data_IF_202935333465
#
_entry.id   IF_202935333465
#
_cell.length_a   1.000
_cell.length_b   1.000
_cell.length_c   1.000
_cell.angle_alpha   90.00
_cell.angle_beta   90.00
_cell.angle_gamma   90.00
#
_symmetry.space_group_name_H-M   'P 1'
#
loop_
_entity.id
_entity.type
_entity.pdbx_description
1 polymer ?
#
# COMPACT_ATOMS: atom_id res chain seq x y z
N UNK A 1 -19.71 -11.28 -1.45
CA UNK A 1 -18.17 -10.49 -1.38
C UNK A 1 -17.95 -11.09 -0.22
N UNK A 2 -16.59 -11.15 -0.72
CA UNK A 2 -15.23 -11.82 -0.09
C UNK A 2 -14.35 -10.45 0.90
N UNK A 3 -14.14 -9.19 -0.18
CA UNK A 3 -13.54 -8.17 -0.22
C UNK A 3 -14.32 -6.93 1.12
N UNK A 4 -13.85 -7.01 2.06
CA UNK A 4 -14.25 -5.83 2.93
C UNK A 4 -14.03 -4.45 2.18
N UNK A 5 -14.71 -3.28 2.05
CA UNK A 5 -14.08 -2.01 1.17
C UNK A 5 -15.64 -0.63 1.79
N UNK A 6 -14.72 -0.04 1.91
CA UNK A 6 -15.71 1.59 2.22
C UNK A 6 -15.74 2.40 0.92
N UNK A 7 -16.94 2.63 0.30
CA UNK A 7 -17.38 3.86 -0.76
C UNK A 7 -18.04 4.84 -0.33
N UNK A 8 -17.60 5.89 -0.56
CA UNK A 8 -18.15 7.48 -0.68
C UNK A 8 -18.02 8.10 -1.94
N UNK A 9 -19.07 8.66 -2.66
CA UNK A 9 -19.34 8.85 -3.98
C UNK A 9 -18.73 10.49 -4.08
N UNK A 10 -17.88 10.62 -5.19
CA UNK A 10 -17.49 12.51 -5.67
C UNK A 10 -18.78 12.98 -5.85
N UNK A 11 -18.98 13.99 -5.57
CA UNK A 11 -19.79 15.38 -6.53
C UNK A 11 -19.92 14.81 -7.69
N UNK A 12 -20.49 15.62 -8.54
CA UNK A 12 -20.38 15.69 -10.36
C UNK A 12 -19.41 15.77 -10.97
N UNK A 13 -18.67 17.14 -10.29
CA UNK A 13 -17.33 17.04 -11.10
C UNK A 13 -16.16 16.27 -10.49
N UNK A 14 -16.28 15.38 -9.35
CA UNK A 14 -15.52 15.38 -8.16
C UNK A 14 -14.55 13.76 -8.55
N UNK A 15 -13.46 13.53 -8.17
CA UNK A 15 -12.95 12.23 -8.23
C UNK A 15 -13.03 11.54 -7.02
N UNK A 16 -12.93 10.22 -7.85
CA UNK A 16 -12.93 9.08 -6.70
C UNK A 16 -11.34 8.53 -6.42
N UNK A 17 -10.78 8.75 -5.19
CA UNK A 17 -9.44 8.40 -4.76
C UNK A 17 -9.55 7.12 -4.21
N UNK A 18 -9.00 5.98 -5.17
CA UNK A 18 -8.96 4.10 -4.42
C UNK A 18 -7.68 4.28 -3.88
N UNK A 19 -7.94 3.87 -3.10
CA UNK A 19 -6.94 3.63 -1.86
C UNK A 19 -6.69 2.64 -1.81
N UNK A 20 -5.15 1.86 -2.05
CA UNK A 20 -4.19 0.71 -1.88
C UNK A 20 -3.58 0.30 -0.67
N UNK A 21 -3.89 -0.08 0.04
CA UNK A 21 -3.15 -0.63 1.39
C UNK A 21 -1.31 -0.57 1.54
N UNK A 22 -1.12 -0.76 2.19
CA UNK A 22 0.46 -1.01 2.37
C UNK A 22 0.21 -2.51 2.96
N UNK A 23 0.83 -3.13 3.21
CA UNK A 23 0.79 -5.14 3.99
C UNK A 23 -0.02 -5.14 5.29
N UNK A 24 0.11 -3.78 5.74
CA UNK A 24 0.27 -3.74 7.21
C UNK A 24 -1.26 -2.66 7.79
N UNK A 25 -1.18 -2.35 6.46
CA UNK A 25 -2.35 -1.09 6.40
C UNK A 25 -3.87 -1.77 6.42
N UNK A 26 -5.15 -1.35 7.04
CA UNK A 26 -6.56 -1.22 6.59
C UNK A 26 -7.49 -0.04 6.35
N UNK A 27 -8.28 -0.22 5.90
CA UNK A 27 -9.55 1.28 5.76
C UNK A 27 -9.56 1.88 6.51
N UNK A 28 -9.08 2.30 7.91
CA UNK A 28 -8.96 3.43 9.11
C UNK A 28 -8.02 4.09 8.69
N UNK A 29 -6.61 4.04 7.61
CA UNK A 29 -6.25 4.92 7.44
C UNK A 29 -6.36 5.95 6.37
N UNK A 30 -7.39 5.83 5.83
CA UNK A 30 -7.89 6.26 4.77
C UNK A 30 -9.12 7.49 5.10
N UNK A 31 -10.05 6.60 5.29
CA UNK A 31 -11.45 6.20 5.93
C UNK A 31 -11.80 7.70 6.88
N UNK A 32 -10.41 7.91 7.68
CA UNK A 32 -10.55 9.02 8.68
C UNK A 32 -10.59 10.51 8.37
N UNK A 33 -9.62 10.84 8.86
CA UNK A 33 -9.25 12.57 8.25
C UNK A 33 -8.99 12.95 6.84
N UNK A 34 -8.33 11.99 5.95
CA UNK A 34 -8.19 11.80 4.65
C UNK A 34 -8.98 12.24 4.05
N UNK A 35 -10.22 10.91 4.36
CA UNK A 35 -11.53 10.86 3.50
C UNK A 35 -12.91 11.79 3.70
N UNK A 36 -12.83 12.16 5.40
CA UNK A 36 -13.54 13.60 5.13
C UNK A 36 -12.74 15.10 4.57
N UNK A 37 -11.92 15.20 4.27
CA UNK A 37 -11.27 16.10 3.94
C UNK A 37 -11.54 16.38 2.37
N UNK A 38 -11.61 14.72 1.69
CA UNK A 38 -11.84 14.47 0.26
C UNK A 38 -13.44 14.67 0.08
N UNK A 39 -14.25 14.58 1.19
CA UNK A 39 -15.43 14.45 1.00
C UNK A 39 -16.09 16.21 0.89
N UNK A 40 -15.00 17.40 2.05
CA UNK A 40 -15.43 18.62 2.19
C UNK A 40 -15.40 19.43 0.90
N UNK A 41 -14.18 19.17 -0.22
CA UNK A 41 -13.66 18.96 -1.63
C UNK A 41 -14.49 18.74 -2.31
N UNK A 42 -15.44 17.93 -2.23
CA UNK A 42 -16.40 17.39 -3.38
C UNK A 42 -15.90 16.32 -4.16
N UNK A 43 -14.85 15.75 -3.60
CA UNK A 43 -13.93 14.13 -3.67
C UNK A 43 -14.34 13.04 -3.15
N UNK A 44 -14.42 12.38 -3.50
CA UNK A 44 -14.93 10.67 -3.22
C UNK A 44 -14.37 9.63 -2.65
N UNK A 45 -14.28 8.68 -2.25
CA UNK A 45 -12.84 7.79 -1.74
C UNK A 45 -13.47 6.29 -1.88
N UNK A 46 -12.62 5.49 -2.56
CA UNK A 46 -12.64 3.82 -2.23
C UNK A 46 -11.50 3.65 -2.04
N UNK A 47 -11.87 3.13 -0.69
CA UNK A 47 -10.70 1.82 0.48
C UNK A 47 -11.46 0.37 0.58
N UNK A 48 -10.21 -0.30 0.84
CA UNK A 48 -10.71 -1.87 0.80
C UNK A 48 -9.53 -2.70 1.70
N UNK A 49 -10.11 -3.40 2.46
CA UNK A 49 -8.95 -4.71 3.05
C UNK A 49 -8.88 -5.75 2.17
N UNK A 50 -7.30 -6.04 1.84
CA UNK A 50 -6.76 -6.99 1.08
C UNK A 50 -7.09 -8.30 1.76
N UNK A 51 -7.31 -9.29 1.15
CA UNK A 51 -7.98 -10.58 1.50
C UNK A 51 -6.79 -11.27 2.84
N UNK A 52 -7.12 -11.51 4.09
CA UNK A 52 -6.26 -11.84 5.35
C UNK A 52 -6.17 -11.02 5.98
N UNK A 53 -6.55 -9.20 5.90
CA UNK A 53 -6.70 -8.45 6.82
C UNK A 53 -7.89 -8.10 6.79
N UNK A 54 -8.23 -7.91 8.54
CA UNK A 54 -9.44 -7.32 9.25
C UNK A 54 -10.59 -8.16 8.65
N UNK A 55 -11.50 -7.63 8.22
CA UNK A 55 -12.89 -7.78 7.99
C UNK A 55 -13.02 -8.64 6.24
N UNK A 56 -12.08 -8.52 5.63
CA UNK A 56 -11.59 -9.26 4.49
C UNK A 56 -11.62 -10.85 4.67
N UNK A 57 -12.63 -11.50 4.12
CA UNK A 57 -12.21 -13.16 4.30
C UNK A 57 -10.99 -13.58 3.05
N UNK A 58 -10.68 -14.61 3.30
CA UNK A 58 -10.10 -15.84 2.74
C UNK A 58 -9.94 -17.45 2.30
N UNK A 59 -10.23 -17.98 1.48
CA UNK A 59 -9.88 -18.95 1.54
C UNK A 59 -8.50 -19.39 2.00
N UNK A 60 -8.20 -20.57 2.84
CA UNK A 60 -7.06 -21.08 3.59
C UNK A 60 -6.12 -21.69 2.64
N UNK A 61 -6.57 -22.17 1.79
CA UNK A 61 -6.50 -22.89 0.22
C UNK A 61 -5.50 -22.09 -0.59
N UNK A 62 -6.10 -20.76 -0.73
CA UNK A 62 -5.48 -19.41 -1.47
C UNK A 62 -4.24 -19.77 -1.16
N UNK A 63 -3.33 -18.70 -2.31
CA UNK A 63 -1.87 -18.31 -1.90
C UNK A 63 -2.69 -16.50 -2.18
N UNK A 64 -2.31 -15.95 -0.98
CA UNK A 64 -2.51 -14.39 -1.40
C UNK A 64 -1.08 -13.74 -2.04
N UNK A 65 -1.33 -13.91 -3.09
CA UNK A 65 0.27 -13.07 -3.85
C UNK A 65 -0.46 -12.11 -5.32
N UNK A 66 0.27 -11.46 -5.63
CA UNK A 66 -0.16 -10.47 -5.77
C UNK A 66 -0.89 -10.31 -7.00
N UNK A 67 -1.03 -11.38 -7.85
CA UNK A 67 -1.79 -11.34 -8.58
C UNK A 67 -3.15 -11.77 -8.53
N UNK A 68 -3.34 -12.01 -6.86
CA UNK A 68 -4.89 -12.37 -6.83
C UNK A 68 -5.59 -10.86 -6.15
N UNK A 69 -4.55 -10.42 -5.89
CA UNK A 69 -4.94 -8.81 -4.68
C UNK A 69 -4.97 -8.22 -5.92
N UNK A 70 -4.70 -8.07 -7.04
CA UNK A 70 -4.89 -6.78 -8.27
C UNK A 70 -5.30 -8.03 -8.98
N UNK A 71 -5.97 -9.05 -8.49
CA UNK A 71 -7.62 -9.21 -9.46
C UNK A 71 -8.45 -9.12 -8.28
N UNK A 72 -8.55 -8.87 -7.32
CA UNK A 72 -9.35 -8.32 -6.02
C UNK A 72 -9.60 -6.95 -6.55
N UNK A 73 -8.88 -5.98 -6.58
CA UNK A 73 -8.90 -4.92 -6.67
C UNK A 73 -9.48 -4.09 -8.59
N UNK A 74 -8.93 -5.02 -9.55
CA UNK A 74 -9.90 -4.86 -10.54
C UNK A 74 -11.36 -5.41 -10.72
N UNK A 75 -11.71 -6.36 -9.73
CA UNK A 75 -13.00 -6.80 -9.85
C UNK A 75 -13.78 -6.06 -8.87
N UNK A 76 -13.15 -5.80 -8.15
CA UNK A 76 -13.93 -4.28 -6.67
C UNK A 76 -13.87 -3.02 -7.42
N UNK A 77 -13.53 -2.50 -8.44
CA UNK A 77 -13.19 -1.27 -9.07
C UNK A 77 -14.34 -1.43 -10.24
N UNK A 78 -14.12 -2.48 -11.04
CA UNK A 78 -15.35 -3.04 -11.53
C UNK A 78 -16.94 -3.31 -11.37
N UNK A 79 -17.02 -3.72 -10.02
CA UNK A 79 -17.93 -3.54 -9.26
C UNK A 79 -18.37 -2.56 -8.93
N UNK A 80 -17.69 -1.78 -8.14
CA UNK A 80 -18.43 -0.41 -7.25
C UNK A 80 -18.47 0.65 -8.51
N UNK A 81 -17.81 0.54 -9.78
CA UNK A 81 -17.72 1.25 -10.70
C UNK A 81 -17.71 2.72 -10.35
N UNK A 82 -16.63 3.26 -9.41
CA UNK A 82 -16.58 5.14 -9.48
C UNK A 82 -16.31 5.24 -10.74
N UNK A 83 -16.70 6.83 -10.65
CA UNK A 83 -16.05 7.63 -11.47
C UNK A 83 -15.07 8.56 -11.77
N UNK A 84 -14.38 8.92 -12.46
CA UNK A 84 -13.05 9.75 -12.34
C UNK A 84 -12.47 9.18 -11.58
N UNK A 85 -11.45 7.91 -11.69
CA UNK A 85 -10.88 7.11 -10.84
C UNK A 85 -9.19 8.20 -10.87
N UNK A 86 -8.81 8.15 -9.33
CA UNK A 86 -7.27 8.53 -9.03
C UNK A 86 -6.85 7.55 -7.94
N UNK A 87 -6.10 6.07 -8.39
CA UNK A 87 -5.33 5.43 -7.85
C UNK A 87 -3.93 5.95 -7.17
N UNK A 88 -4.55 5.55 -6.08
CA UNK A 88 -3.36 6.20 -4.11
C UNK A 88 -3.06 4.82 -4.00
N UNK A 89 -1.42 4.07 -4.15
CA UNK A 89 -1.13 3.17 -3.28
C UNK A 89 0.19 3.59 -2.20
N UNK A 90 -0.03 2.99 -1.39
CA UNK A 90 1.30 3.48 -0.21
C UNK A 90 2.10 2.27 -0.15
N UNK A 91 3.11 2.19 -0.46
CA UNK A 91 4.03 1.29 -0.11
C UNK A 91 4.01 0.17 -1.65
N UNK A 92 3.63 -1.21 -1.22
CA UNK A 92 3.43 -2.45 -2.19
C UNK A 92 2.07 -1.79 -2.71
N UNK A 93 1.38 -0.99 -1.88
CA UNK A 93 -0.29 -0.56 -2.69
C UNK A 93 0.18 0.02 -4.16
N UNK A 94 1.39 0.84 -3.62
CA UNK A 94 1.57 1.61 -5.36
C UNK A 94 1.74 0.39 -6.35
N UNK A 95 2.70 -0.16 -6.11
CA UNK A 95 3.21 -1.57 -7.03
C UNK A 95 2.04 -2.13 -7.70
N UNK A 96 0.85 -2.78 -6.64
CA UNK A 96 -0.24 -2.94 -6.96
C UNK A 96 -1.43 -2.28 -7.92
N UNK A 97 -1.19 -1.22 -7.90
CA UNK A 97 -2.10 -0.10 -8.08
C UNK A 97 -1.44 0.15 -9.56
N UNK A 98 -0.43 0.42 -10.23
CA UNK A 98 0.41 0.43 -11.38
C UNK A 98 0.01 -0.76 -12.20
N UNK A 99 0.13 -2.17 -11.33
CA UNK A 99 -0.64 -3.80 -12.05
C UNK A 99 -2.08 -3.59 -12.29
N UNK A 100 -2.92 -3.21 -11.46
CA UNK A 100 -4.05 -2.99 -11.75
C UNK A 100 -4.33 -2.18 -12.94
N UNK A 101 -3.40 -0.54 -13.43
CA UNK A 101 -3.34 0.05 -14.44
C UNK A 101 -3.35 -0.48 -15.46
N UNK A 102 -2.27 -1.07 -15.62
CA UNK A 102 -1.34 -2.12 -16.80
C UNK A 102 -2.52 -3.45 -17.31
N UNK A 103 -3.08 -4.10 -16.31
CA UNK A 103 -4.46 -4.56 -16.92
C UNK A 103 -5.69 -3.90 -16.82
N UNK A 104 -5.49 -2.49 -17.26
CA UNK A 104 -6.64 -1.78 -17.86
C UNK A 104 -8.12 -1.05 -17.20
N UNK A 105 -7.32 -0.63 -16.04
CA UNK A 105 -8.21 0.39 -15.12
C UNK A 105 -8.11 1.82 -15.85
N UNK A 106 -9.12 2.20 -15.91
CA UNK A 106 -9.30 3.57 -16.60
C UNK A 106 -9.32 4.42 -15.74
N UNK A 107 -8.24 5.04 -15.23
CA UNK A 107 -7.62 6.08 -14.20
C UNK A 107 -7.04 8.00 -14.48
N UNK A 108 -7.33 8.29 -14.14
CA UNK A 108 -7.20 9.68 -14.34
C UNK A 108 -5.76 10.25 -13.63
N UNK A 109 -4.78 9.40 -13.02
CA UNK A 109 -3.63 9.76 -12.64
C UNK A 109 -3.45 8.84 -11.54
N UNK A 110 -1.68 8.69 -10.57
CA UNK A 110 -1.62 7.27 -10.07
C UNK A 110 -0.71 7.96 -8.99
N UNK A 111 -0.70 8.12 -7.63
CA UNK A 111 -0.06 8.16 -6.82
C UNK A 111 0.80 7.32 -6.09
N UNK A 112 1.84 7.57 -5.74
CA UNK A 112 2.24 6.49 -5.35
C UNK A 112 3.24 7.44 -4.17
N UNK A 113 3.17 6.94 -3.01
CA UNK A 113 3.49 7.02 -1.46
C UNK A 113 4.54 6.15 -1.46
N UNK A 114 5.49 6.28 -1.11
CA UNK A 114 6.83 5.75 -0.42
C UNK A 114 7.06 4.24 -1.25
N UNK A 115 6.90 4.16 -2.36
CA UNK A 115 6.66 3.05 -3.45
C UNK A 115 8.04 2.21 -4.01
N UNK A 116 8.47 3.45 -5.06
CA UNK A 116 9.27 2.87 -5.53
C UNK A 116 10.67 2.00 -5.18
N UNK A 117 11.02 1.17 -5.37
CA UNK A 117 11.86 0.87 -5.25
C UNK A 117 12.59 -0.46 -6.32
N UNK A 118 14.24 -0.79 -6.62
CA UNK A 118 14.11 -1.96 -7.01
C UNK A 118 14.59 -2.86 -6.82
N UNK A 119 14.21 -4.70 -7.37
CA UNK A 119 14.83 -5.26 -6.44
C UNK A 119 16.09 -5.58 -6.15
N UNK A 120 16.49 -6.06 -5.20
CA UNK A 120 18.13 -6.21 -4.95
C UNK A 120 18.24 -7.65 -3.81
N UNK A 121 19.45 -7.56 -3.36
CA UNK A 121 19.75 -8.58 -2.02
C UNK A 121 19.40 -7.64 -0.87
N UNK A 122 19.38 -6.51 -1.16
CA UNK A 122 19.19 -5.94 0.63
C UNK A 122 17.47 -5.81 0.73
N UNK A 123 16.66 -6.17 -0.76
CA UNK A 123 15.34 -5.67 -0.31
C UNK A 123 14.86 -7.70 -0.01
N UNK A 124 15.64 -8.77 -0.58
CA UNK A 124 15.05 -9.80 -0.16
C UNK A 124 15.30 -10.17 0.86
N UNK A 125 16.71 -9.64 1.48
CA UNK A 125 16.94 -10.02 3.28
C UNK A 125 16.22 -9.31 4.19
N UNK A 126 15.54 -7.64 3.70
CA UNK A 126 14.68 -7.36 4.46
C UNK A 126 13.19 -7.89 4.29
N UNK A 127 12.39 -8.31 3.57
CA UNK A 127 11.62 -9.07 2.95
C UNK A 127 11.69 -10.40 3.89
N UNK A 128 12.27 -11.43 4.17
CA UNK A 128 13.03 -12.32 4.72
C UNK A 128 12.96 -12.46 6.31
N UNK A 129 13.34 -11.21 6.65
CA UNK A 129 13.66 -11.21 7.63
C UNK A 129 12.43 -10.69 8.67
N UNK A 130 11.42 -9.79 7.77
CA UNK A 130 10.39 -9.42 8.35
C UNK A 130 9.64 -10.47 8.13
N UNK A 131 9.65 -11.75 6.95
CA UNK A 131 8.53 -12.48 7.29
C UNK A 131 8.29 -13.80 8.40
N UNK A 132 10.22 -13.87 8.90
CA UNK A 132 10.10 -14.63 9.87
C UNK A 132 9.78 -13.94 11.22
N UNK A 133 9.89 -12.66 11.44
CA UNK A 133 9.41 -11.98 12.33
C UNK A 133 8.21 -11.77 12.92
N UNK A 134 7.67 -11.49 11.68
CA UNK A 134 6.11 -12.15 11.58
C UNK A 134 5.11 -13.45 12.26
N UNK A 135 5.77 -14.42 11.70
CA UNK A 135 5.76 -15.36 12.03
C UNK A 135 5.92 -15.72 13.20
N UNK A 136 6.87 -15.51 13.63
CA UNK A 136 7.36 -15.60 15.48
C UNK A 136 6.71 -14.64 16.23
N UNK A 137 6.61 -13.57 15.91
CA UNK A 137 5.80 -12.42 16.81
C UNK A 137 4.61 -11.38 16.51
N UNK A 138 4.23 -11.52 15.03
CA UNK A 138 2.69 -11.31 14.62
C UNK A 138 3.28 -9.66 14.00
N UNK A 139 2.88 -9.21 13.30
CA UNK A 139 2.56 -7.90 12.84
C UNK A 139 3.46 -6.81 13.73
N UNK A 140 2.86 -6.52 15.26
CA UNK A 140 3.55 -5.46 15.57
C UNK A 140 5.34 -5.60 16.09
N UNK A 141 5.76 -6.38 15.93
CA UNK A 141 6.71 -6.65 16.37
C UNK A 141 7.60 -5.63 14.73
N UNK A 142 7.25 -5.89 13.74
CA UNK A 142 7.33 -5.52 12.46
C UNK A 142 6.87 -3.74 12.77
N UNK A 143 5.96 -3.71 13.21
CA UNK A 143 5.98 -1.80 13.15
C UNK A 143 6.96 -1.51 14.21
N UNK A 144 7.53 -2.56 15.88
CA UNK A 144 8.01 -1.33 16.47
C UNK A 144 9.56 -1.10 15.80
N UNK A 145 9.78 -2.52 15.33
CA UNK A 145 10.84 -2.06 14.53
C UNK A 145 11.34 -1.30 13.62
N UNK A 146 10.68 -1.16 12.48
CA UNK A 146 10.76 -0.55 11.48
C UNK A 146 10.29 0.90 11.53
N UNK A 147 8.90 1.21 12.78
CA UNK A 147 9.15 2.48 13.34
C UNK A 147 10.15 3.60 13.48
N UNK A 148 10.96 3.20 13.65
CA UNK A 148 12.14 4.40 14.48
C UNK A 148 12.84 4.55 13.13
N UNK A 149 12.50 3.80 12.37
CA UNK A 149 13.64 4.24 10.42
C UNK A 149 12.85 4.49 9.87
N UNK A 150 11.25 4.72 9.65
CA UNK A 150 10.51 5.04 8.56
C UNK A 150 9.48 5.82 8.98
N UNK A 151 9.54 6.67 10.16
CA UNK A 151 8.99 7.48 10.61
C UNK A 151 9.56 8.65 11.09
N UNK A 152 8.73 10.09 10.80
CA UNK A 152 9.69 11.17 11.38
C UNK A 152 9.36 10.80 13.61
N UNK A 153 10.78 11.68 13.57
CA UNK A 153 10.82 11.68 15.45
C UNK A 153 9.52 12.24 15.62
N UNK A 154 8.66 13.11 15.43
CA UNK A 154 7.42 13.88 15.93
C UNK A 154 5.96 12.94 16.10
N UNK A 155 5.96 12.28 14.79
CA UNK A 155 5.30 10.82 14.55
C UNK A 155 5.56 9.67 15.92
N UNK A 156 6.91 9.45 15.97
CA UNK A 156 7.13 8.55 17.04
C UNK A 156 6.85 9.04 18.41
N UNK A 157 6.90 10.37 18.74
CA UNK A 157 6.39 10.53 20.41
C UNK A 157 4.68 10.34 20.20
N UNK A 158 3.92 10.74 18.69
CA UNK A 158 2.60 10.64 19.36
C UNK A 158 1.94 9.00 19.48
N UNK A 159 2.91 7.31 18.44
CA UNK A 159 2.40 6.35 19.19
C UNK A 159 3.14 5.76 20.12
N UNK A 160 4.30 6.84 20.64
CA UNK A 160 4.86 6.06 21.62
C UNK A 160 4.15 4.66 22.96
N UNK A 161 3.10 5.17 23.35
CA UNK A 161 1.97 5.09 24.09
C UNK A 161 1.60 3.43 23.94
N UNK A 162 1.65 3.34 22.59
CA UNK A 162 0.80 2.58 22.15
C UNK A 162 2.01 1.31 21.26
N UNK A 163 2.70 1.20 21.70
CA UNK A 163 3.93 0.99 21.06
C UNK A 163 5.11 0.34 22.03
N UNK A 164 5.53 -0.80 21.71
CA UNK A 164 6.95 -1.95 22.48
C UNK A 164 6.40 -2.56 23.91
N UNK A 165 4.96 -2.52 23.02
CA UNK A 165 4.37 -3.83 24.09
C UNK A 165 4.01 -4.94 23.90
N UNK A 166 5.27 -5.68 24.91
CA UNK A 166 5.57 -7.18 24.61
C UNK A 166 4.30 -8.13 24.39
N UNK A 167 3.18 -7.57 24.99
CA UNK A 167 2.16 -8.68 25.17
C UNK A 167 1.40 -8.47 23.73
N UNK A 168 1.63 -7.42 22.91
CA UNK A 168 1.24 -7.65 21.57
C UNK A 168 1.86 -8.39 20.58
N UNK A 169 3.28 -8.99 21.20
CA UNK A 169 3.83 -9.76 20.23
C UNK A 169 3.46 -11.61 20.18
N UNK A 170 2.80 -11.30 19.24
CA UNK A 170 2.03 -13.02 19.05
C UNK A 170 2.27 -13.38 17.82
N UNK A 171 3.00 -14.50 17.50
CA UNK A 171 3.15 -15.36 16.50
C UNK A 171 2.06 -15.72 15.74
N UNK A 172 2.27 -15.67 14.54
CA UNK A 172 1.14 -15.88 13.75
C UNK A 172 1.00 -17.61 13.26
N UNK A 173 0.06 -17.94 12.69
CA UNK A 173 0.11 -19.32 12.70
C UNK A 173 0.09 -19.51 11.06
N UNK A 174 0.51 -20.46 9.92
CA UNK A 174 0.98 -20.41 8.42
C UNK A 174 -0.38 -19.77 7.59
N UNK A 175 -1.54 -20.32 8.17
CA UNK A 175 -2.91 -20.32 8.27
C UNK A 175 -3.85 -19.04 8.30
N UNK A 176 -2.70 -18.18 8.98
CA UNK A 176 -3.19 -16.77 9.47
C UNK A 176 -3.40 -16.35 8.42
N UNK A 177 -4.21 -15.04 7.59
CA UNK A 177 -4.65 -14.64 6.10
C UNK A 177 -3.55 -13.46 6.26
N UNK A 178 -3.25 -12.63 7.48
CA UNK A 178 -2.19 -11.57 7.60
C UNK A 178 -1.07 -12.46 7.25
N UNK A 179 -0.63 -13.35 8.21
CA UNK A 179 0.61 -14.28 7.58
C UNK A 179 0.76 -14.78 6.12
N UNK A 180 -0.25 -14.93 5.48
CA UNK A 180 -0.28 -15.85 3.73
C UNK A 180 0.03 -14.49 3.34
N UNK A 181 -0.63 -13.12 3.73
CA UNK A 181 -0.43 -12.19 2.29
C UNK A 181 0.94 -11.38 2.93
N UNK A 182 1.49 -11.57 4.22
CA UNK A 182 2.78 -10.99 3.96
C UNK A 182 3.60 -11.66 3.49
N UNK A 183 3.30 -12.77 3.23
CA UNK A 183 4.30 -13.95 2.79
C UNK A 183 4.36 -13.80 0.87
N UNK A 184 3.30 -13.53 0.36
CA UNK A 184 2.63 -12.90 -0.41
C UNK A 184 3.43 -11.91 -1.28
N UNK A 185 3.11 -10.91 -0.22
CA UNK A 185 3.29 -9.60 -0.46
C UNK A 185 5.05 -9.31 -0.33
N UNK A 186 5.77 -10.14 0.16
CA UNK A 186 7.24 -10.37 0.09
C UNK A 186 8.15 -10.61 -0.78
N UNK A 187 6.87 -11.74 -1.35
CA UNK A 187 7.30 -12.38 -2.82
C UNK A 187 7.19 -11.41 -4.11
N UNK A 188 6.67 -10.39 -3.76
CA UNK A 188 6.32 -9.37 -5.05
C UNK A 188 6.73 -9.20 -6.05
N UNK A 189 6.88 -9.46 -7.39
CA UNK A 189 8.05 -8.82 -8.26
C UNK A 189 7.57 -7.66 -8.55
N UNK A 190 9.06 -6.67 -8.05
CA UNK A 190 9.62 -5.68 -8.01
C UNK A 190 10.10 -4.62 -9.52
N UNK A 191 10.20 -5.99 -10.55
CA UNK A 191 10.67 -5.40 -11.86
C UNK A 191 9.33 -5.22 -12.69
N UNK A 192 8.82 -3.78 -12.53
CA UNK A 192 7.81 -3.93 -13.07
C UNK A 192 8.52 -2.44 -14.13
N UNK A 193 7.83 -2.26 -15.42
CA UNK A 193 8.11 -1.41 -16.09
C UNK A 193 7.45 0.55 -16.29
N UNK A 194 8.00 1.06 -15.38
CA UNK A 194 7.16 2.20 -15.45
C UNK A 194 6.95 3.00 -16.15
N UNK A 195 7.83 2.92 -17.46
CA UNK A 195 7.90 3.47 -18.46
C UNK A 195 6.99 3.12 -19.43
N UNK A 196 6.06 2.11 -19.03
CA UNK A 196 4.86 1.44 -20.10
C UNK A 196 3.55 2.60 -19.22
N UNK A 197 3.68 3.01 -18.38
CA UNK A 197 2.29 3.74 -18.20
C UNK A 197 2.12 5.01 -18.52
N UNK A 198 1.78 5.07 -19.52
CA UNK A 198 0.91 6.82 -20.40
C UNK A 198 0.03 7.55 -19.61
N UNK A 199 0.26 8.15 -18.05
CA UNK A 199 -0.61 8.71 -17.37
C UNK A 199 0.32 9.39 -16.27
N UNK A 200 0.03 10.74 -15.58
CA UNK A 200 0.46 11.56 -14.53
C UNK A 200 0.35 10.44 -13.60
N UNK A 201 1.78 10.58 -13.35
CA UNK A 201 2.09 9.88 -12.22
C UNK A 201 2.77 10.69 -10.54
N UNK A 202 1.93 11.16 -9.78
CA UNK A 202 2.48 11.79 -8.72
C UNK A 202 3.59 10.67 -7.92
N UNK A 203 4.82 11.24 -7.30
CA UNK A 203 5.89 9.96 -6.79
C UNK A 203 6.41 11.08 -5.53
N UNK A 204 4.63 10.40 -4.42
CA UNK A 204 5.94 11.14 -2.74
C UNK A 204 6.37 10.38 -2.03
N UNK A 205 7.76 11.15 -1.86
CA UNK A 205 8.98 10.25 -0.83
C UNK A 205 8.67 10.97 0.56
N UNK A 206 8.76 9.98 1.40
CA UNK A 206 9.91 10.56 3.07
C UNK A 206 11.24 10.74 3.12
N UNK A 207 11.60 11.59 3.45
CA UNK A 207 13.07 11.14 3.83
C UNK A 207 13.57 10.30 4.94
N UNK A 208 12.50 10.22 5.91
CA UNK A 208 12.61 9.27 6.87
C UNK A 208 12.75 7.67 6.64
N UNK A 209 11.75 7.33 5.73
CA UNK A 209 12.26 6.10 5.43
C UNK A 209 13.60 6.03 4.65
N UNK A 210 14.42 5.30 6.00
CA UNK A 210 15.71 4.38 5.80
C UNK A 210 15.92 3.32 5.43
N UNK A 211 14.78 2.32 5.22
CA UNK A 211 14.54 1.21 4.89
C UNK A 211 14.38 0.58 4.03
N UNK A 212 13.54 1.29 3.23
CA UNK A 212 13.12 1.02 1.79
C UNK A 212 13.62 2.21 0.68
N UNK A 213 13.72 3.36 1.05
CA UNK A 213 13.95 4.52 0.68
C UNK A 213 15.28 4.59 -0.14
N UNK A 214 16.09 4.05 -1.63
CA UNK A 214 17.39 4.35 -2.01
C UNK A 214 17.05 5.26 -3.16
N UNK A 215 17.93 6.70 -2.92
CA UNK A 215 17.83 7.65 -3.71
C UNK A 215 18.15 7.01 -5.10
N UNK A 216 19.16 6.86 -4.94
CA UNK A 216 19.59 6.21 -7.09
C UNK A 216 18.26 5.14 -7.62
N UNK A 217 18.21 4.53 -6.87
CA UNK A 217 17.30 3.22 -7.25
C UNK A 217 15.54 4.34 -7.91
N UNK A 218 15.18 5.34 -6.66
CA UNK A 218 14.21 6.51 -7.29
C UNK A 218 14.26 7.43 -8.26
N UNK A 219 15.10 8.12 -8.71
CA UNK A 219 15.76 8.54 -9.28
C UNK A 219 15.63 7.72 -10.72
N UNK A 220 16.66 6.24 -10.87
CA UNK A 220 15.96 6.00 -12.36
C UNK A 220 15.05 5.48 -12.44
N UNK A 221 14.20 5.02 -11.15
CA UNK A 221 12.84 4.75 -11.95
C UNK A 221 11.81 5.68 -12.13
N UNK A 222 12.53 7.25 -11.81
CA UNK A 222 11.46 8.01 -12.34
C UNK A 222 11.40 8.78 -13.17
N UNK A 223 13.25 8.86 -13.64
CA UNK A 223 13.81 9.01 -14.88
C UNK A 223 13.33 8.33 -15.89
N UNK A 224 12.56 7.59 -16.19
CA UNK A 224 12.02 6.07 -16.83
C UNK A 224 10.55 6.46 -17.31
N UNK A 225 10.15 7.30 -16.28
CA UNK A 225 8.32 7.37 -16.33
C UNK A 225 8.60 8.80 -17.46
N UNK A 226 7.34 8.88 -18.16
CA UNK A 226 7.17 9.88 -19.34
C UNK A 226 6.33 11.03 -18.94
N UNK A 227 5.34 11.10 -17.43
CA UNK A 227 4.66 12.16 -16.83
C UNK A 227 4.78 11.95 -15.35
N UNK A 228 5.87 11.92 -14.63
CA UNK A 228 6.08 12.81 -13.52
C UNK A 228 5.76 13.76 -12.46
N UNK A 229 5.22 13.40 -11.76
CA UNK A 229 5.52 15.22 -10.40
C UNK A 229 6.15 14.33 -9.53
N UNK A 230 7.13 14.97 -8.78
CA UNK A 230 7.83 14.62 -7.72
C UNK A 230 7.24 15.31 -6.63
N UNK A 231 7.37 14.66 -5.44
CA UNK A 231 6.91 15.44 -4.15
C UNK A 231 8.12 14.85 -3.06
N UNK A 232 8.55 15.38 -2.79
CA UNK A 232 9.69 15.34 -1.81
C UNK A 232 9.28 15.27 0.00
N UNK A 233 9.01 15.04 0.93
CA UNK A 233 8.38 15.18 2.30
C UNK A 233 9.69 15.21 3.15
N UNK A 234 10.74 16.59 3.45
CA UNK A 234 11.90 16.13 4.28
C UNK A 234 11.72 15.79 5.97
N UNK A 235 10.65 16.52 6.30
CA UNK A 235 10.49 16.50 8.02
C UNK A 235 9.05 16.15 8.25
#
# INVERSE_FOLDING_TARGET
>A
NEIYYEYEPPNENGYTCVFVNALTGDTTAWTGLIGKNLLNDGNGYLSFNFRGQKESKFDINLDLDEDLIVSDLLNLIKFVNPKNVVLIGLSIGGLYAAKALKKGVNAKGLVLINTLRMPSERLDWINKAASNAVEFAGTSIIMDLLMPVIASPEFLLKIKNNALDANNYKGLSPNDGINKLMKGGFTANWDFQWSDLNITIMVMTGHHDKVFRVSNDIDHLINSMKKVIRIELPE
#
